data_IF_096440483343
#
_entry.id   IF_096440483343
#
_cell.length_a   1.000
_cell.length_b   1.000
_cell.length_c   1.000
_cell.angle_alpha   90.00
_cell.angle_beta   90.00
_cell.angle_gamma   90.00
#
_symmetry.space_group_name_H-M   'P 1'
#
loop_
_entity.id
_entity.type
_entity.pdbx_description
1 polymer ?
#
# COMPACT_ATOMS: atom_id res chain seq x y z
N UNK A 1 13.96 18.96 10.19
CA UNK A 1 14.53 17.72 9.07
C UNK A 1 13.92 16.44 10.49
N UNK A 2 12.78 16.21 9.08
CA UNK A 2 11.92 14.73 9.53
C UNK A 2 12.62 13.35 9.72
N UNK A 3 12.81 13.55 10.79
CA UNK A 3 13.55 12.01 11.10
C UNK A 3 12.57 10.72 10.75
N UNK A 4 13.47 10.02 9.98
CA UNK A 4 12.92 8.72 9.19
C UNK A 4 11.77 7.75 10.63
N UNK A 5 11.25 7.04 9.76
CA UNK A 5 10.54 6.16 10.72
C UNK A 5 11.85 4.68 11.08
N UNK A 6 13.01 5.13 11.38
CA UNK A 6 14.14 4.53 11.58
C UNK A 6 14.70 4.46 13.25
N UNK A 7 16.08 3.51 13.33
CA UNK A 7 16.37 3.72 14.80
C UNK A 7 16.24 2.46 15.01
N UNK A 8 16.58 1.95 16.76
CA UNK A 8 16.38 0.83 16.84
C UNK A 8 14.94 0.15 17.05
N UNK A 9 15.03 -1.17 16.59
CA UNK A 9 13.62 -1.97 16.21
C UNK A 9 12.12 -1.47 17.08
N UNK A 10 13.06 -1.51 18.45
CA UNK A 10 12.44 -1.15 19.80
C UNK A 10 11.03 0.39 19.41
N UNK A 11 12.15 0.91 19.03
CA UNK A 11 11.17 2.51 18.44
C UNK A 11 11.03 2.49 16.94
N UNK A 12 11.56 1.96 16.30
CA UNK A 12 10.12 1.29 15.19
C UNK A 12 9.05 0.54 15.35
N UNK A 13 9.04 0.33 16.15
CA UNK A 13 7.77 -0.62 16.70
C UNK A 13 7.02 0.25 17.05
N UNK A 14 7.34 1.03 18.39
CA UNK A 14 6.59 2.11 18.54
C UNK A 14 6.12 3.08 17.68
N UNK A 15 6.68 3.72 16.96
CA UNK A 15 6.16 4.57 15.41
C UNK A 15 5.31 3.79 14.33
N UNK A 16 5.82 2.60 14.45
CA UNK A 16 4.40 1.69 13.56
C UNK A 16 3.36 1.82 14.30
N UNK A 17 2.91 1.34 15.40
CA UNK A 17 2.00 1.06 16.14
C UNK A 17 1.17 2.51 16.36
N UNK A 18 2.18 3.95 16.41
CA UNK A 18 1.53 5.13 16.52
C UNK A 18 0.89 5.38 14.86
N UNK A 19 2.11 5.23 13.79
CA UNK A 19 1.10 5.42 12.50
C UNK A 19 -0.30 4.36 12.49
N UNK A 20 0.09 3.25 12.99
CA UNK A 20 -1.49 2.75 12.61
C UNK A 20 -2.60 3.35 13.22
N UNK A 21 -2.43 4.02 14.37
CA UNK A 21 -3.55 5.16 15.34
C UNK A 21 -3.89 5.89 15.04
N UNK A 22 -3.00 6.52 13.89
CA UNK A 22 -2.70 8.07 13.30
C UNK A 22 -3.83 7.80 11.74
N UNK A 23 -3.41 6.49 11.16
CA UNK A 23 -3.99 6.06 9.70
C UNK A 23 -5.57 5.99 10.33
N UNK A 24 -5.95 5.52 11.57
CA UNK A 24 -7.20 4.90 12.06
C UNK A 24 -8.38 6.13 12.46
N UNK A 25 -7.11 7.26 13.05
CA UNK A 25 -7.75 8.41 13.25
C UNK A 25 -8.17 9.50 12.06
N UNK A 26 -7.33 9.61 10.91
CA UNK A 26 -7.89 10.18 10.15
C UNK A 26 -8.95 9.22 8.60
N UNK A 27 -9.24 8.11 9.02
CA UNK A 27 -10.04 7.21 8.34
C UNK A 27 -11.73 7.79 9.19
N UNK A 28 -11.53 7.81 10.21
CA UNK A 28 -12.59 8.40 11.29
C UNK A 28 -13.08 9.65 10.62
N UNK A 29 -12.18 10.57 10.72
CA UNK A 29 -12.34 11.95 10.48
C UNK A 29 -12.56 12.41 9.21
N UNK A 30 -12.01 11.79 8.03
CA UNK A 30 -12.85 11.74 6.41
C UNK A 30 -14.39 11.08 6.47
N UNK A 31 -14.86 9.97 7.48
CA UNK A 31 -16.02 9.27 7.91
C UNK A 31 -17.14 10.37 8.25
N UNK A 32 -16.68 11.15 9.33
CA UNK A 32 -17.55 12.35 9.31
C UNK A 32 -17.37 13.56 8.66
N UNK A 33 -16.47 13.78 7.66
CA UNK A 33 -16.00 15.19 6.47
C UNK A 33 -17.32 14.45 5.91
N UNK A 34 -17.71 16.06 5.50
CA UNK A 34 -18.81 15.43 3.94
C UNK A 34 -18.11 15.44 2.49
N UNK A 35 -18.61 15.10 1.63
CA UNK A 35 -18.10 14.51 0.74
C UNK A 35 -17.72 15.63 0.26
N UNK A 36 -16.39 14.97 -0.17
CA UNK A 36 -15.24 16.03 -1.41
C UNK A 36 -15.84 16.33 -2.50
N UNK A 37 -16.69 17.49 -2.90
CA UNK A 37 -17.15 17.77 -4.52
C UNK A 37 -16.31 17.73 -5.48
N UNK A 38 -14.85 16.96 -5.18
CA UNK A 38 -13.81 17.14 -6.78
C UNK A 38 -14.11 15.51 -7.03
N UNK A 39 -13.91 15.27 -8.04
CA UNK A 39 -13.21 14.11 -8.67
C UNK A 39 -12.40 13.36 -8.21
N UNK A 40 -11.83 12.16 -7.10
CA UNK A 40 -10.45 11.62 -6.66
C UNK A 40 -10.48 10.83 -7.81
N UNK A 41 -9.36 10.27 -7.42
CA UNK A 41 -8.90 8.64 -8.13
C UNK A 41 -9.52 7.61 -7.47
N UNK A 42 -9.78 6.21 -7.89
CA UNK A 42 -10.53 5.42 -7.59
C UNK A 42 -9.33 4.33 -7.09
N UNK A 43 -8.92 4.03 -5.81
CA UNK A 43 -7.73 3.20 -5.44
C UNK A 43 -8.55 1.75 -5.43
N UNK A 44 -9.65 1.11 -6.03
CA UNK A 44 -10.52 0.56 -6.28
C UNK A 44 -10.04 -0.81 -6.84
N UNK A 45 -10.70 -2.04 -7.05
CA UNK A 45 -10.71 -3.16 -8.17
C UNK A 45 -9.95 -2.55 -9.20
N UNK A 46 -10.53 -1.86 -10.11
CA UNK A 46 -10.49 -1.32 -11.32
C UNK A 46 -9.50 -0.25 -11.68
N UNK A 47 -9.45 0.80 -10.11
CA UNK A 47 -7.89 1.84 -10.20
C UNK A 47 -6.87 0.92 -9.62
N UNK A 48 -6.68 -0.44 -9.60
CA UNK A 48 -5.50 -1.08 -8.71
C UNK A 48 -5.19 -2.14 -10.35
N UNK A 49 -6.15 -3.20 -10.59
CA UNK A 49 -6.04 -4.36 -11.20
C UNK A 49 -6.53 -4.27 -12.32
N UNK A 50 -7.40 -3.37 -12.95
CA UNK A 50 -8.56 -3.10 -14.39
C UNK A 50 -7.76 -3.28 -15.44
N UNK A 51 -8.54 -2.87 -16.34
CA UNK A 51 -7.51 -2.69 -17.58
C UNK A 51 -7.10 -1.42 -18.26
N UNK A 52 -6.91 -0.59 -17.52
CA UNK A 52 -6.32 1.06 -17.04
C UNK A 52 -6.11 1.28 -15.77
N UNK A 53 -5.04 0.57 -14.92
CA UNK A 53 -5.31 0.67 -13.93
C UNK A 53 -4.12 2.35 -13.46
N UNK A 54 -4.50 2.79 -12.49
CA UNK A 54 -4.17 4.64 -12.31
C UNK A 54 -2.69 4.48 -12.11
N UNK A 55 -1.99 3.73 -11.94
CA UNK A 55 -0.40 3.86 -12.28
C UNK A 55 0.15 2.92 -13.70
N UNK A 56 -0.63 2.12 -14.27
CA UNK A 56 -0.63 1.65 -15.49
C UNK A 56 -0.28 0.12 -14.82
N UNK A 57 -0.63 0.06 -16.29
CA UNK A 57 -0.59 -1.88 -16.54
C UNK A 57 0.69 -2.72 -15.77
N UNK A 58 0.96 -2.95 -14.88
CA UNK A 58 2.43 -3.26 -14.20
C UNK A 58 2.47 -5.02 -15.09
N UNK A 59 1.49 -5.40 -15.23
CA UNK A 59 1.78 -6.84 -15.91
C UNK A 59 2.46 -6.98 -17.23
N UNK A 60 2.19 -5.95 -17.96
CA UNK A 60 2.78 -5.89 -19.06
C UNK A 60 3.77 -4.48 -19.33
N UNK A 61 4.79 -4.96 -17.61
CA UNK A 61 5.70 -3.79 -17.48
C UNK A 61 7.09 -4.42 -18.96
N UNK A 62 7.54 -3.06 -19.46
CA UNK A 62 8.23 -3.66 -20.69
C UNK A 62 9.98 -4.00 -20.44
N UNK A 63 10.52 -3.53 -19.43
CA UNK A 63 11.64 -4.58 -18.80
C UNK A 63 11.35 -5.78 -17.88
N UNK A 64 9.94 -6.64 -17.89
CA UNK A 64 10.01 -7.76 -16.94
C UNK A 64 10.30 -8.88 -18.54
N UNK A 65 10.77 -10.26 -17.93
CA UNK A 65 10.97 -11.28 -18.60
C UNK A 65 9.93 -11.84 -19.23
N UNK A 66 9.33 -12.67 -20.59
CA UNK A 66 8.68 -13.57 -19.98
C UNK A 66 8.30 -14.40 -18.92
N UNK A 67 9.31 -14.70 -18.28
CA UNK A 67 8.50 -15.73 -17.09
C UNK A 67 7.50 -14.42 -15.52
N UNK A 68 8.53 -13.18 -15.86
CA UNK A 68 7.98 -12.27 -14.72
C UNK A 68 6.71 -11.73 -15.05
N UNK A 69 6.24 -11.29 -16.72
CA UNK A 69 5.41 -11.10 -17.41
C UNK A 69 3.85 -12.02 -17.11
N UNK A 70 4.62 -13.49 -17.17
CA UNK A 70 3.54 -14.68 -16.93
C UNK A 70 3.02 -14.04 -15.38
N UNK A 71 3.92 -14.87 -14.34
CA UNK A 71 4.04 -14.36 -12.53
C UNK A 71 3.20 -13.04 -12.47
N UNK A 72 3.38 -11.87 -13.16
CA UNK A 72 2.30 -10.73 -12.88
C UNK A 72 1.39 -10.67 -13.47
N UNK A 73 0.55 -11.45 -14.24
CA UNK A 73 -0.37 -11.61 -15.25
C UNK A 73 -1.28 -12.82 -14.21
N UNK A 74 -0.86 -13.80 -13.14
CA UNK A 74 -1.00 -14.81 -12.49
C UNK A 74 -1.54 -14.19 -11.19
N UNK A 75 -0.58 -12.81 -10.97
CA UNK A 75 -0.79 -12.14 -9.72
C UNK A 75 -1.85 -10.79 -10.02
N UNK A 76 -1.87 -10.57 -11.15
CA UNK A 76 -3.16 -9.67 -11.37
C UNK A 76 -4.69 -10.40 -11.16
N UNK A 77 -4.53 -12.07 -11.29
CA UNK A 77 -6.12 -12.46 -11.54
C UNK A 77 -6.16 -12.87 -10.60
N UNK A 78 -4.99 -13.02 -9.27
CA UNK A 78 -5.40 -13.37 -7.87
C UNK A 78 -6.00 -12.29 -7.21
N UNK A 79 -5.51 -10.93 -7.26
CA UNK A 79 -5.46 -9.53 -6.74
C UNK A 79 -6.92 -9.07 -7.10
N UNK A 80 -7.45 -9.15 -8.33
CA UNK A 80 -8.84 -8.69 -8.94
C UNK A 80 -9.95 -10.01 -8.42
N UNK A 81 -9.35 -11.45 -8.53
CA UNK A 81 -10.41 -12.18 -7.70
C UNK A 81 -10.57 -11.57 -6.00
N UNK A 82 -9.68 -11.88 -5.49
CA UNK A 82 -9.64 -11.35 -3.88
C UNK A 82 -9.91 -9.82 -3.21
N UNK A 83 -9.86 -8.51 -4.10
CA UNK A 83 -10.33 -7.15 -4.09
C UNK A 83 -11.71 -7.34 -4.30
N UNK A 84 -12.26 -7.96 -5.31
CA UNK A 84 -13.65 -7.94 -5.85
C UNK A 84 -14.83 -8.89 -4.27
N UNK A 85 -13.85 -9.87 -4.29
CA UNK A 85 -14.49 -11.00 -3.23
C UNK A 85 -14.83 -9.50 -2.15
N UNK A 86 -13.48 -8.54 -1.24
CA UNK A 86 -13.77 -7.91 -0.30
C UNK A 86 -14.13 -6.68 -1.08
N UNK A 87 -14.56 -6.31 -1.39
CA UNK A 87 -15.94 -5.22 -2.13
C UNK A 87 -17.23 -5.93 -1.86
N UNK A 88 -17.45 -7.29 -2.45
CA UNK A 88 -18.62 -7.63 -2.43
C UNK A 88 -19.03 -8.03 -1.03
N UNK A 89 -18.34 -8.76 0.15
CA UNK A 89 -18.03 -8.76 1.53
C UNK A 89 -18.35 -7.72 2.42
N UNK A 90 -18.46 -6.14 1.85
CA UNK A 90 -18.77 -4.50 2.13
C UNK A 90 -17.15 -4.27 2.93
N UNK A 91 -16.59 -4.57 2.55
CA UNK A 91 -14.79 -4.11 3.02
C UNK A 91 -15.21 -2.33 3.06
N UNK A 92 -14.45 -2.34 4.12
CA UNK A 92 -14.05 -0.59 4.53
C UNK A 92 -13.29 0.21 3.50
N UNK A 93 -14.33 1.00 3.05
CA UNK A 93 -13.37 1.32 1.89
C UNK A 93 -14.22 3.22 2.05
N UNK A 94 -13.39 4.39 1.37
CA UNK A 94 -13.48 6.06 2.28
C UNK A 94 -12.64 6.17 1.42
N UNK A 95 -11.99 7.68 1.79
CA UNK A 95 -11.23 8.38 1.51
C UNK A 95 -9.39 7.62 1.76
N UNK A 96 -8.91 7.88 1.45
CA UNK A 96 -7.32 6.70 1.74
C UNK A 96 -6.41 8.04 1.16
N UNK A 97 -5.48 8.24 2.23
CA UNK A 97 -3.72 8.24 1.67
C UNK A 97 -3.13 8.31 0.05
N UNK A 98 -3.45 7.07 0.19
CA UNK A 98 -2.56 6.33 -1.01
C UNK A 98 -1.46 6.47 -1.04
N UNK A 99 -0.37 7.48 -0.51
CA UNK A 99 0.99 7.19 -0.38
C UNK A 99 1.28 7.11 1.13
N UNK A 100 1.16 6.28 1.68
CA UNK A 100 1.55 6.10 3.38
C UNK A 100 3.39 5.62 3.12
N UNK A 101 4.05 6.62 2.28
CA UNK A 101 5.49 6.05 2.50
C UNK A 101 6.06 6.28 3.45
N UNK A 102 7.21 6.18 3.76
CA UNK A 102 8.52 6.83 5.01
C UNK A 102 8.54 8.54 5.09
N UNK A 103 8.96 8.98 3.71
CA UNK A 103 9.06 10.39 3.51
C UNK A 103 7.37 11.11 3.59
N UNK A 104 6.67 10.37 3.36
CA UNK A 104 5.03 11.12 3.47
C UNK A 104 4.90 11.27 5.49
N UNK A 105 5.68 10.75 6.42
CA UNK A 105 5.08 10.77 7.60
C UNK A 105 6.11 11.56 8.57
N UNK A 106 5.71 12.52 8.72
CA UNK A 106 7.08 12.94 9.95
C UNK A 106 6.91 13.19 11.09
N UNK A 107 8.12 12.75 11.73
CA UNK A 107 8.37 12.67 12.88
C UNK A 107 8.69 13.56 13.99
N UNK A 108 7.75 14.08 15.00
CA UNK A 108 8.26 15.34 15.96
C UNK A 108 8.05 14.80 17.28
N UNK A 109 9.09 14.01 17.94
CA UNK A 109 9.24 13.70 18.88
C UNK A 109 8.43 12.54 19.12
N UNK A 110 7.01 11.89 19.78
CA UNK A 110 5.95 11.35 20.13
C UNK A 110 4.88 11.20 18.82
N UNK A 111 4.74 12.60 18.52
CA UNK A 111 3.95 12.89 17.35
C UNK A 111 4.23 12.66 15.99
N UNK A 112 3.33 11.92 15.08
CA UNK A 112 3.55 11.82 14.22
C UNK A 112 2.06 12.77 13.15
N UNK A 113 2.67 12.95 11.94
CA UNK A 113 1.84 13.92 10.78
C UNK A 113 1.91 13.24 9.47
N UNK A 114 1.27 13.05 8.50
CA UNK A 114 0.93 12.62 7.13
C UNK A 114 1.20 14.12 6.43
N UNK A 115 2.12 13.78 5.11
CA UNK A 115 2.11 15.00 4.12
C UNK A 115 1.44 14.49 2.98
N UNK A 116 1.58 15.40 1.59
CA UNK A 116 1.71 14.85 0.37
C UNK A 116 0.27 14.26 -0.03
N UNK A 117 -0.57 14.39 0.03
CA UNK A 117 -2.11 14.18 -0.23
C UNK A 117 -2.23 14.21 -1.53
N UNK A 118 -1.55 14.23 -2.15
CA UNK A 118 -1.45 14.10 -4.21
C UNK A 118 -2.45 13.29 -4.76
N UNK A 119 -1.63 12.03 -4.16
CA UNK A 119 -2.05 10.66 -4.64
C UNK A 119 -3.57 10.14 -3.88
N UNK A 120 -3.92 10.92 -2.97
CA UNK A 120 -5.25 10.74 -2.13
C UNK A 120 -7.17 10.60 -2.89
N UNK A 121 -7.48 9.80 -2.45
CA UNK A 121 -8.52 8.96 -3.53
C UNK A 121 -9.53 8.21 -2.76
N UNK A 122 -10.45 7.77 -3.21
CA UNK A 122 -11.63 6.67 -2.74
C UNK A 122 -11.30 5.21 -2.99
N UNK A 123 -10.70 4.72 -1.94
CA UNK A 123 -10.22 2.83 -1.71
C UNK A 123 -10.97 1.95 -0.80
N UNK A 124 -9.81 1.05 -0.65
CA UNK A 124 -9.71 0.33 0.60
C UNK A 124 -9.07 0.95 1.22
N UNK A 125 -9.21 1.38 2.96
CA UNK A 125 -9.00 1.63 3.88
C UNK A 125 -7.59 1.01 4.61
N UNK A 126 -7.47 -0.02 4.25
CA UNK A 126 -6.52 -0.97 4.43
C UNK A 126 -5.20 -1.21 3.57
N UNK A 127 -5.28 -0.19 2.29
CA UNK A 127 -4.70 0.02 1.34
C UNK A 127 -3.03 0.51 1.99
N UNK A 128 -3.55 1.90 3.03
CA UNK A 128 -2.36 2.56 3.15
C UNK A 128 -1.88 2.17 4.56
N UNK A 129 -2.73 1.27 4.96
CA UNK A 129 -1.44 0.31 5.93
C UNK A 129 -0.47 -0.55 5.27
N UNK A 130 -1.27 -1.27 4.27
CA UNK A 130 -0.23 -2.46 3.19
C UNK A 130 0.78 -1.21 2.44
N UNK A 131 0.75 0.23 2.08
CA UNK A 131 1.61 0.99 1.57
C UNK A 131 3.02 1.47 2.60
N UNK A 132 2.42 1.43 3.58
CA UNK A 132 3.28 1.65 4.77
C UNK A 132 4.20 0.74 5.20
N UNK A 133 4.08 -0.50 5.39
CA UNK A 133 4.55 -1.98 5.29
C UNK A 133 5.25 -2.16 4.02
N UNK A 134 4.98 -1.51 2.73
CA UNK A 134 6.35 -1.93 1.43
C UNK A 134 6.93 -1.22 1.82
N UNK A 135 7.64 -0.11 2.47
CA UNK A 135 8.88 0.40 2.50
C UNK A 135 9.62 -0.50 3.87
N UNK A 136 8.94 -1.26 4.42
CA UNK A 136 9.70 -2.21 5.01
C UNK A 136 10.01 -3.62 4.87
N UNK A 137 9.55 -4.12 3.64
CA UNK A 137 9.81 -5.55 3.42
C UNK A 137 10.44 -6.22 2.97
N UNK A 138 11.91 -5.70 3.50
CA UNK A 138 13.22 -6.36 3.48
C UNK A 138 13.78 -6.13 4.95
N UNK A 139 13.36 -5.47 5.76
CA UNK A 139 13.83 -5.13 7.21
C UNK A 139 13.49 -6.82 8.08
N UNK A 140 14.73 -6.98 9.15
CA UNK A 140 14.29 -8.20 9.22
C UNK A 140 13.08 -8.61 10.79
N UNK A 141 12.54 -7.08 10.91
CA UNK A 141 11.65 -7.07 12.13
C UNK A 141 10.07 -6.58 11.40
N UNK A 142 10.14 -6.91 9.97
CA UNK A 142 9.10 -6.52 9.50
C UNK A 142 7.83 -7.08 10.09
N UNK A 143 7.82 -8.28 10.50
CA UNK A 143 6.60 -8.95 10.83
C UNK A 143 6.41 -8.16 12.63
N UNK A 144 7.23 -7.86 13.18
CA UNK A 144 7.27 -6.95 14.76
C UNK A 144 6.82 -5.83 14.13
N UNK A 145 7.11 -4.95 13.15
CA UNK A 145 6.24 -3.51 12.21
C UNK A 145 5.14 -4.09 12.04
N UNK A 146 4.92 -4.78 11.05
CA UNK A 146 3.22 -5.45 10.69
C UNK A 146 2.33 -5.62 12.11
N UNK A 147 2.76 -6.45 13.00
CA UNK A 147 1.87 -6.16 14.14
C UNK A 147 1.79 -5.15 14.76
N UNK A 148 2.83 -4.13 15.33
CA UNK A 148 2.15 -3.11 15.83
C UNK A 148 1.55 -2.00 14.65
N UNK A 149 1.74 -2.14 13.78
CA UNK A 149 0.97 -1.10 12.29
C UNK A 149 -0.47 -1.66 12.57
N UNK A 150 -0.73 -2.86 12.77
CA UNK A 150 -1.83 -3.80 12.67
C UNK A 150 -2.81 -3.32 14.57
N UNK A 151 -1.93 -3.61 15.31
CA UNK A 151 -2.49 -3.43 16.65
C UNK A 151 -3.13 -2.08 16.87
N UNK A 152 -1.82 -1.01 16.37
CA UNK A 152 -2.39 0.86 16.77
C UNK A 152 -3.51 0.95 15.72
N UNK A 153 -4.04 0.48 14.28
CA UNK A 153 -4.63 0.27 13.72
C UNK A 153 -6.54 0.10 14.23
N UNK A 154 -6.43 -1.20 15.13
CA UNK A 154 -7.12 -2.18 15.45
C UNK A 154 -7.92 -1.19 17.01
N UNK A 155 -6.80 -0.20 17.60
CA UNK A 155 -7.52 0.09 18.71
C UNK A 155 -8.92 1.26 17.98
N UNK A 156 -9.16 1.18 16.84
CA UNK A 156 -10.17 2.44 16.32
C UNK A 156 -11.22 1.99 15.59
N UNK A 157 -10.66 0.51 14.43
CA UNK A 157 -11.08 0.16 13.35
C UNK A 157 -10.57 -1.65 13.02
N UNK A 158 -11.68 -2.11 12.44
CA UNK A 158 -11.37 -3.88 12.42
C UNK A 158 -10.67 -3.61 11.28
N UNK A 159 -9.46 -4.73 11.30
CA UNK A 159 -8.52 -4.91 10.82
C UNK A 159 -8.17 -6.30 10.25
N UNK A 160 -7.85 -6.40 9.15
CA UNK A 160 -7.79 -8.71 9.22
C UNK A 160 -5.97 -8.24 8.58
N UNK A 161 -5.27 -9.20 9.25
CA UNK A 161 -4.22 -9.17 8.90
C UNK A 161 -3.64 -9.47 7.33
N UNK A 162 -4.44 -10.28 6.76
CA UNK A 162 -4.58 -11.03 5.80
C UNK A 162 -5.08 -10.33 4.41
N UNK A 163 -5.59 -9.46 4.74
CA UNK A 163 -5.97 -8.30 3.95
C UNK A 163 -5.09 -7.21 3.75
N UNK A 164 -4.17 -6.95 4.80
CA UNK A 164 -3.27 -6.34 4.97
C UNK A 164 -2.33 -6.49 4.43
N UNK A 165 -2.01 -7.55 4.19
CA UNK A 165 -0.42 -8.19 2.97
C UNK A 165 -1.30 -8.29 1.55
N UNK A 166 -2.28 -8.43 1.65
CA UNK A 166 -2.82 -8.59 0.34
C UNK A 166 -2.73 -6.84 -0.19
N UNK A 167 -3.00 -6.06 0.22
CA UNK A 167 -3.21 -4.79 -0.01
C UNK A 167 -1.22 -3.95 -0.11
N UNK A 168 -0.73 -4.74 0.81
CA UNK A 168 1.13 -4.65 0.60
C UNK A 168 1.32 -5.19 -1.19
N UNK A 169 1.00 -6.12 -1.14
CA UNK A 169 0.84 -6.80 -2.56
C UNK A 169 0.49 -5.95 -3.69
N UNK A 170 -0.83 -5.86 -3.62
CA UNK A 170 -1.83 -4.43 -4.57
C UNK A 170 -0.75 -3.31 -4.47
N UNK A 171 -0.29 -3.00 -3.40
CA UNK A 171 0.84 -1.67 -3.63
C UNK A 171 2.48 -1.67 -4.20
N UNK A 172 2.53 -3.06 -4.04
CA UNK A 172 3.81 -3.30 -4.89
C UNK A 172 3.63 -3.53 -6.13
N UNK A 173 2.81 -3.76 -6.77
CA UNK A 173 2.03 -3.96 -7.96
C UNK A 173 2.09 -2.69 -8.72
N UNK A 174 1.22 -1.52 -8.14
CA UNK A 174 0.73 -0.56 -8.33
C UNK A 174 2.79 0.18 -8.68
N UNK A 175 3.18 -0.14 -7.68
CA UNK A 175 4.48 0.62 -8.14
C UNK A 175 5.78 0.09 -8.88
N UNK A 176 5.03 -0.93 -9.19
CA UNK A 176 5.94 -1.41 -11.10
C UNK A 176 5.11 -0.73 -11.89
N UNK A 177 3.88 -0.39 -12.12
CA UNK A 177 2.97 -0.05 -13.08
C UNK A 177 3.86 1.89 -12.91
N UNK A 178 3.77 2.18 -11.86
CA UNK A 178 4.20 3.67 -11.58
C UNK A 178 5.69 4.01 -12.36
N UNK A 179 6.30 3.24 -12.21
CA UNK A 179 7.66 3.08 -12.75
C UNK A 179 7.96 3.28 -14.57
N UNK A 180 6.73 2.56 -15.03
CA UNK A 180 6.79 2.40 -16.94
C UNK A 180 7.02 4.40 -17.31
N UNK A 181 5.90 5.01 -17.51
CA UNK A 181 6.03 6.60 -18.00
C UNK A 181 7.35 7.18 -17.34
N UNK A 182 7.59 6.83 -15.61
CA UNK A 182 8.44 7.79 -14.77
C UNK A 182 10.10 7.44 -15.44
N UNK A 183 10.42 6.85 -15.18
CA UNK A 183 12.00 6.12 -15.51
C UNK A 183 12.18 5.59 -16.43
N UNK A 184 13.72 6.00 -17.20
CA UNK A 184 14.43 5.38 -18.42
C UNK A 184 14.36 4.27 -18.50
N UNK A 185 13.89 3.50 -19.88
CA UNK A 185 13.82 1.91 -19.53
C UNK A 185 15.04 1.23 -19.41
N UNK A 186 16.29 1.57 -19.39
CA UNK A 186 16.74 0.92 -18.98
C UNK A 186 17.54 0.96 -16.62
N UNK A 187 16.79 1.76 -16.50
CA UNK A 187 16.68 2.21 -15.21
C UNK A 187 16.55 0.94 -14.19
N UNK A 188 17.28 0.55 -13.24
CA UNK A 188 17.93 -0.51 -12.48
C UNK A 188 16.28 -0.93 -11.85
N UNK A 189 15.85 0.31 -10.82
CA UNK A 189 14.56 0.04 -10.24
C UNK A 189 13.58 -0.38 -11.26
N UNK A 190 13.43 -0.60 -12.25
CA UNK A 190 12.85 -1.36 -12.92
C UNK A 190 11.79 -2.81 -12.22
N UNK A 191 13.42 -3.37 -12.53
CA UNK A 191 13.87 -4.72 -12.01
C UNK A 191 13.61 -5.10 -10.99
N UNK A 192 13.88 -3.71 -10.01
CA UNK A 192 14.26 -4.07 -8.60
C UNK A 192 12.54 -4.48 -8.53
N UNK A 193 11.44 -3.30 -8.68
CA UNK A 193 9.93 -3.43 -8.06
C UNK A 193 9.38 -4.62 -9.08
N UNK A 194 9.75 -5.01 -10.31
CA UNK A 194 9.29 -6.33 -10.35
C UNK A 194 9.85 -7.38 -9.37
N UNK A 195 10.65 -7.40 -9.38
CA UNK A 195 10.76 -8.70 -8.34
C UNK A 195 10.64 -8.81 -6.78
N UNK A 196 10.56 -7.72 -6.36
CA UNK A 196 9.89 -7.08 -4.79
C UNK A 196 8.23 -7.27 -5.06
N UNK A 197 7.47 -7.22 -6.42
CA UNK A 197 6.28 -7.59 -6.28
C UNK A 197 5.96 -9.09 -6.32
N UNK A 198 7.21 -9.80 -7.33
CA UNK A 198 7.30 -11.33 -7.89
C UNK A 198 6.99 -11.85 -5.95
N UNK A 199 7.97 -11.19 -5.11
CA UNK A 199 8.72 -12.24 -3.99
C UNK A 199 7.27 -11.96 -3.06
N UNK A 200 6.25 -10.79 -2.94
CA UNK A 200 5.55 -10.48 -2.49
C UNK A 200 4.29 -11.38 -2.47
N UNK A 201 4.25 -11.90 -4.20
CA UNK A 201 3.20 -12.96 -4.37
C UNK A 201 3.58 -14.02 -4.44
N UNK A 202 4.92 -14.57 -3.90
CA UNK A 202 5.05 -15.96 -3.52
C UNK A 202 4.15 -17.03 -2.74
N UNK A 203 3.76 -16.20 -1.49
CA UNK A 203 3.34 -16.97 -0.58
C UNK A 203 1.92 -16.81 -0.59
N UNK A 204 1.20 -16.75 -1.87
CA UNK A 204 -0.09 -16.49 -1.74
C UNK A 204 -0.68 -16.78 -3.29
N UNK A 205 0.70 -17.16 -4.07
CA UNK A 205 0.19 -18.07 -5.10
C UNK A 205 0.82 -19.04 -5.80
N UNK A 206 0.99 -19.78 -4.29
CA UNK A 206 1.77 -21.29 -4.19
C UNK A 206 0.56 -22.36 -3.66
#
# INVERSE_FOLDING_TARGET
TAAPLAGPVDRQVALHHALGALLAAVHDATDAAPPDPFPRPRWDVEGLVGEAPLWGRFWDHPAASTADAATLRAVRALLRARLAALRDEGADMGPIHADVLRENVLVDGPSLSLIDFDDCGIGFRLYDLGTALLANWREPARDALRDALIAGYATRRPVDPATVELMTLARACASVGWTIPRLAPDDPIHKSHIARAIRLAMPMVG
#
